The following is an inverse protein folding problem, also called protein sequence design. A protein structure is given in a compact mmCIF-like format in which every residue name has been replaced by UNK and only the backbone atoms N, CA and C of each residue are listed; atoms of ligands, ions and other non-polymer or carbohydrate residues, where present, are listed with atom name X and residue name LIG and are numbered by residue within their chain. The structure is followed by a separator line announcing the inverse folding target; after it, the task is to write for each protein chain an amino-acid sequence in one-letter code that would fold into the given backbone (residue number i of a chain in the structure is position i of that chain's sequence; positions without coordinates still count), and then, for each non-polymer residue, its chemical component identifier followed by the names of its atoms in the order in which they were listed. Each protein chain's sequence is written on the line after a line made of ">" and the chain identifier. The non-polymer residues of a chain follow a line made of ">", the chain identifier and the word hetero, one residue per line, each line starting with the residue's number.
data_IF_900245211691
#
_entry.id   IF_900245211691
#
_cell.length_a   1.000
_cell.length_b   1.000
_cell.length_c   1.000
_cell.angle_alpha   90.00
_cell.angle_beta   90.00
_cell.angle_gamma   90.00
#
_symmetry.space_group_name_H-M   'P 1'
#
loop_
_entity.id
_entity.type
_entity.pdbx_description
1 polymer ?
#
# COMPACT_ATOMS: atom_id res chain seq x y z
N UNK A 1 15.01 1.16 -17.04
CA UNK A 1 15.89 0.73 -16.52
C UNK A 1 15.69 -0.82 -15.29
N UNK A 2 14.26 0.18 -14.54
CA UNK A 2 13.66 -1.26 -13.89
C UNK A 2 13.19 -2.86 -14.64
N UNK A 3 12.98 -2.45 -15.92
CA UNK A 3 12.64 -3.18 -17.27
C UNK A 3 13.51 -4.44 -17.08
N UNK A 4 14.75 -4.02 -17.32
CA UNK A 4 15.95 -4.24 -17.81
C UNK A 4 16.27 -5.25 -16.65
N UNK A 5 16.55 -4.74 -15.04
CA UNK A 5 16.65 -5.53 -14.51
C UNK A 5 15.72 -6.82 -13.84
N UNK A 6 14.40 -6.74 -14.41
CA UNK A 6 13.62 -7.40 -14.40
C UNK A 6 14.06 -8.78 -15.05
N UNK A 7 14.85 -8.69 -16.46
CA UNK A 7 15.03 -9.79 -17.54
C UNK A 7 16.15 -10.23 -16.83
N UNK A 8 16.92 -10.33 -15.58
CA UNK A 8 18.30 -10.25 -15.02
C UNK A 8 17.83 -11.79 -14.01
N UNK A 9 16.53 -11.51 -13.06
CA UNK A 9 16.25 -12.53 -11.97
C UNK A 9 15.70 -13.56 -13.40
N UNK A 10 16.10 -14.91 -12.81
CA UNK A 10 15.18 -15.98 -12.88
C UNK A 10 14.40 -16.67 -12.65
N UNK A 11 13.51 -15.31 -11.44
CA UNK A 11 12.29 -15.94 -10.60
C UNK A 11 10.97 -15.46 -11.90
N UNK A 12 10.26 -16.05 -12.32
CA UNK A 12 8.92 -15.79 -12.86
C UNK A 12 7.91 -14.95 -12.13
N UNK A 13 8.49 -14.95 -10.95
CA UNK A 13 7.08 -14.09 -10.31
C UNK A 13 8.13 -13.18 -9.17
N UNK A 14 7.85 -12.15 -8.97
CA UNK A 14 8.42 -10.93 -8.42
C UNK A 14 8.03 -10.26 -7.38
N UNK A 15 7.81 -10.26 -5.94
CA UNK A 15 7.30 -9.46 -4.86
C UNK A 15 8.07 -8.34 -3.95
N UNK A 16 7.33 -7.04 -4.45
CA UNK A 16 7.85 -6.33 -4.35
C UNK A 16 7.17 -5.01 -2.99
N UNK A 17 7.67 -4.10 -2.72
CA UNK A 17 7.13 -3.39 -1.60
C UNK A 17 7.29 -1.76 -1.82
N UNK A 18 7.23 -1.04 -0.97
CA UNK A 18 7.64 0.46 -0.72
C UNK A 18 6.75 1.20 -1.47
N UNK A 19 5.89 1.46 -2.29
CA UNK A 19 5.03 1.87 -3.05
C UNK A 19 3.50 2.23 -1.95
N UNK A 20 3.52 1.10 -1.13
CA UNK A 20 2.10 1.35 -0.27
C UNK A 20 1.07 1.50 -1.53
N UNK A 21 0.99 0.64 -2.28
CA UNK A 21 -0.11 0.18 -3.11
C UNK A 21 0.13 -1.44 -3.62
N UNK A 22 -1.43 -2.09 -3.66
CA UNK A 22 -1.35 -2.89 -3.75
C UNK A 22 -1.32 -2.84 -5.45
N UNK A 23 -0.73 -4.30 -6.06
CA UNK A 23 -0.31 -4.11 -7.71
C UNK A 23 0.25 -5.43 -8.11
N UNK A 24 -0.32 -5.53 -9.52
CA UNK A 24 -0.64 -7.23 -9.82
C UNK A 24 -0.09 -6.13 -11.55
N UNK A 25 0.98 -6.67 -12.49
CA UNK A 25 0.91 -6.69 -13.46
C UNK A 25 2.31 -8.16 -14.08
N UNK A 26 1.99 -7.82 -15.03
CA UNK A 26 2.83 -8.86 -16.24
C UNK A 26 3.77 -7.91 -17.22
N UNK A 27 5.21 -8.25 -16.93
CA UNK A 27 6.07 -7.29 -17.69
C UNK A 27 6.95 -8.72 -18.25
N UNK A 28 7.18 -9.15 -19.30
CA UNK A 28 8.22 -9.37 -20.54
C UNK A 28 7.97 -11.33 -19.89
N UNK A 29 6.74 -11.76 -20.05
CA UNK A 29 6.60 -13.21 -19.16
C UNK A 29 6.57 -13.46 -17.48
N UNK A 30 7.03 -12.31 -16.78
CA UNK A 30 7.24 -12.55 -15.50
C UNK A 30 6.04 -11.68 -14.62
N UNK A 31 5.66 -12.05 -13.73
CA UNK A 31 4.85 -11.54 -13.31
C UNK A 31 5.52 -10.69 -11.84
N UNK A 32 5.07 -9.55 -11.76
CA UNK A 32 5.65 -8.64 -10.46
C UNK A 32 4.24 -7.97 -9.77
N UNK A 33 4.18 -8.04 -8.51
CA UNK A 33 3.48 -8.42 -7.58
C UNK A 33 4.13 -7.31 -6.15
N UNK A 34 2.98 -6.45 -5.76
CA UNK A 34 3.10 -5.61 -4.93
C UNK A 34 1.64 -5.81 -3.85
N UNK A 35 1.86 -6.71 -2.50
CA UNK A 35 0.94 -6.64 -1.80
C UNK A 35 0.34 -5.35 -1.08
N UNK A 36 0.83 -4.54 -1.29
CA UNK A 36 0.08 -2.71 -0.69
C UNK A 36 0.96 -2.69 0.56
N UNK A 37 0.19 -2.41 1.63
CA UNK A 37 0.83 -2.21 3.20
C UNK A 37 -0.21 -1.86 3.77
N UNK A 38 0.15 -2.60 5.22
CA UNK A 38 -0.87 -2.95 6.07
C UNK A 38 -1.03 -1.43 7.21
N UNK A 39 -0.22 -0.53 7.22
CA UNK A 39 0.06 0.49 7.98
C UNK A 39 -0.39 2.24 7.28
N UNK A 40 0.35 1.93 6.21
CA UNK A 40 0.02 3.67 5.45
C UNK A 40 -0.32 2.88 3.84
N UNK A 41 -1.82 2.70 3.02
CA UNK A 41 -1.74 3.17 2.25
C UNK A 41 -2.02 4.54 1.38
N UNK A 42 -1.50 4.20 0.22
CA UNK A 42 -1.55 5.43 -0.49
C UNK A 42 -2.49 5.77 -1.61
N UNK A 43 -3.42 4.83 -1.43
CA UNK A 43 -4.45 4.88 -2.79
C UNK A 43 -5.94 5.18 -2.63
N UNK A 44 -6.04 6.55 -1.50
CA UNK A 44 -6.95 6.90 -1.16
C UNK A 44 -7.95 5.79 -0.19
N UNK A 45 -7.32 4.52 -0.10
CA UNK A 45 -8.33 3.82 1.35
C UNK A 45 -7.34 3.36 2.19
N UNK A 46 -8.02 4.05 3.63
CA UNK A 46 -7.15 3.36 4.96
C UNK A 46 -7.14 2.07 4.85
N UNK A 47 -7.97 1.03 4.53
CA UNK A 47 -8.06 -0.10 4.65
C UNK A 47 -7.08 -0.61 4.26
N UNK A 48 -6.10 -1.65 5.52
CA UNK A 48 -4.96 -2.26 5.68
C UNK A 48 -4.96 -3.49 4.65
N UNK A 49 -3.83 -3.29 3.49
CA UNK A 49 -3.77 -3.92 2.19
C UNK A 49 -2.35 -5.33 2.47
N UNK A 50 -3.24 -6.38 1.95
CA UNK A 50 -1.96 -7.62 2.10
C UNK A 50 -2.31 -9.18 0.93
N UNK A 51 -1.98 -9.29 0.98
CA UNK A 51 -2.17 -10.22 -0.62
C UNK A 51 -1.84 -11.95 0.22
N UNK A 52 -2.71 -12.62 -0.37
CA UNK A 52 -2.64 -14.26 -0.05
C UNK A 52 -2.41 -14.69 -1.33
N UNK A 53 -1.28 -15.43 -1.50
CA UNK A 53 -0.87 -16.72 -2.30
C UNK A 53 -1.51 -17.76 -1.69
N UNK A 54 -2.52 -18.38 -2.43
CA UNK A 54 -2.69 -20.14 -2.52
C UNK A 54 -2.74 -20.71 -4.06
N UNK A 55 -2.32 -21.89 -4.21
CA UNK A 55 -1.78 -22.95 -5.37
C UNK A 55 -1.88 -21.69 -6.56
N UNK A 56 -0.60 -21.29 -6.41
CA UNK A 56 -0.30 -20.30 -7.21
C UNK A 56 -0.69 -18.82 -7.52
N UNK A 57 -2.25 -19.02 -7.38
CA UNK A 57 -3.34 -17.64 -7.29
C UNK A 57 -3.03 -16.87 -6.39
N UNK A 58 -2.97 -15.59 -7.00
CA UNK A 58 -2.47 -14.18 -5.90
C UNK A 58 -4.14 -13.57 -5.99
N UNK A 59 -4.61 -13.09 -4.58
CA UNK A 59 -5.65 -12.41 -3.73
C UNK A 59 -5.09 -11.22 -3.60
N UNK A 60 -5.72 -10.05 -3.19
CA UNK A 60 -5.43 -8.93 -2.66
C UNK A 60 -7.02 -8.92 -1.90
N UNK A 61 -6.51 -8.34 -0.63
CA UNK A 61 -7.51 -8.51 0.59
C UNK A 61 -7.40 -6.83 0.98
N UNK A 62 -8.55 -6.18 1.32
CA UNK A 62 -8.54 -5.00 2.27
C UNK A 62 -9.23 -5.49 3.29
N UNK A 63 -8.56 -4.79 4.70
CA UNK A 63 -8.75 -5.22 6.47
C UNK A 63 -9.36 -3.64 7.04
N UNK A 64 -10.57 -3.88 7.36
CA UNK A 64 -10.42 -2.96 8.09
C UNK A 64 -10.05 -3.04 9.57
N UNK A 65 -10.03 -1.58 10.32
CA UNK A 65 -9.47 -2.07 11.58
C UNK A 65 -9.65 -0.81 12.56
N UNK A 66 -9.92 -0.52 13.58
CA UNK A 66 -10.42 1.11 14.52
C UNK A 66 -9.44 1.71 14.03
N UNK A 67 -9.87 2.79 13.53
CA UNK A 67 -9.11 4.19 13.76
C UNK A 67 -8.95 5.06 14.85
N UNK A 68 -9.70 4.84 15.59
CA UNK A 68 -10.22 5.76 16.92
C UNK A 68 -9.40 4.79 18.21
N UNK A 69 -8.74 3.61 17.87
CA UNK A 69 -7.93 2.97 18.31
C UNK A 69 -6.51 3.08 17.95
N UNK A 70 -6.49 3.24 16.96
CA UNK A 70 -4.90 3.64 15.83
C UNK A 70 -4.96 5.21 16.66
N UNK A 71 -6.16 6.44 16.82
CA UNK A 71 -6.08 7.89 17.24
C UNK A 71 -5.38 7.51 18.30
N UNK A 72 -5.47 6.78 19.46
CA UNK A 72 -5.29 6.77 20.31
C UNK A 72 -3.63 6.57 20.74
N UNK A 73 -3.59 5.25 19.73
CA UNK A 73 -2.01 4.84 20.10
C UNK A 73 -1.30 5.61 19.59
N UNK A 74 -1.37 6.90 18.46
CA UNK A 74 -0.64 7.85 17.92
C UNK A 74 -0.42 8.62 19.43
N UNK A 75 -1.32 9.15 20.02
CA UNK A 75 -1.69 10.44 20.98
C UNK A 75 -0.66 9.67 22.45
N UNK A 76 -0.47 8.42 22.40
CA UNK A 76 0.34 7.56 23.55
C UNK A 76 1.83 6.81 22.79
N UNK A 77 1.67 7.78 21.76
CA UNK A 77 3.39 6.65 20.63
C UNK A 77 4.44 7.97 21.56
N UNK A 78 4.05 8.93 22.53
CA UNK A 78 5.39 10.23 22.74
C UNK A 78 5.50 10.54 21.13
N UNK A 79 4.91 10.68 20.35
CA UNK A 79 5.26 11.88 19.02
C UNK A 79 4.48 13.26 19.38
N UNK A 80 4.51 14.27 18.93
CA UNK A 80 4.33 15.43 19.36
C UNK A 80 2.69 15.16 19.22
N UNK A 81 1.77 16.55 19.53
CA UNK A 81 0.29 16.39 19.22
C UNK A 81 0.22 16.70 17.76
N UNK A 82 1.22 17.66 16.75
CA UNK A 82 0.97 17.76 15.35
C UNK A 82 1.45 16.57 14.87
N UNK A 83 2.64 15.80 14.88
CA UNK A 83 2.95 14.72 14.37
C UNK A 83 2.25 13.91 14.35
N UNK A 84 1.60 13.37 15.62
CA UNK A 84 0.55 12.36 15.83
C UNK A 84 -1.07 12.61 14.97
N UNK A 85 -1.38 14.19 14.52
CA UNK A 85 -2.39 14.50 14.07
C UNK A 85 -1.80 14.13 12.59
N UNK A 86 -0.90 14.57 12.21
CA UNK A 86 -0.30 14.95 10.87
C UNK A 86 -0.81 13.06 10.42
N UNK A 87 -0.17 11.94 11.14
CA UNK A 87 0.30 10.67 10.52
C UNK A 87 -1.10 10.41 10.72
N UNK A 88 -1.75 10.24 11.43
CA UNK A 88 -3.57 9.85 11.88
C UNK A 88 -4.40 10.19 10.00
N UNK A 89 -3.99 12.06 10.13
CA UNK A 89 -4.68 12.38 8.67
C UNK A 89 -4.20 11.06 7.38
N UNK A 90 -2.83 11.35 7.52
CA UNK A 90 -2.77 10.06 6.07
C UNK A 90 -2.61 8.85 6.19
N UNK A 91 -3.28 8.30 7.58
CA UNK A 91 -3.62 6.72 7.47
C UNK A 91 -5.03 7.21 7.37
N UNK A 92 -5.81 8.02 7.92
CA UNK A 92 -7.51 7.75 7.62
C UNK A 92 -7.75 8.10 6.05
N UNK A 93 -7.18 9.08 5.74
CA UNK A 93 -7.33 9.42 4.23
C UNK A 93 -6.62 8.28 2.96
N UNK A 94 -5.83 7.21 3.84
CA UNK A 94 -4.73 6.11 2.64
C UNK A 94 -3.82 7.55 1.70
N UNK A 95 -3.60 8.71 2.05
CA UNK A 95 -2.97 9.85 0.87
C UNK A 95 -1.91 10.57 1.42
N UNK A 96 -0.65 10.87 1.36
CA UNK A 96 0.16 11.23 1.87
C UNK A 96 0.56 12.69 1.26
N UNK A 97 0.48 13.57 1.69
CA UNK A 97 0.38 14.73 0.75
C UNK A 97 1.82 15.42 0.03
N UNK A 98 2.85 14.87 0.99
CA UNK A 98 4.22 15.65 0.63
C UNK A 98 4.38 14.75 -1.23
N UNK A 99 3.55 13.53 -1.79
CA UNK A 99 3.44 13.61 -2.93
C UNK A 99 2.45 13.17 -3.94
N UNK A 100 1.26 14.24 -3.35
CA UNK A 100 -0.34 14.04 -4.16
C UNK A 100 -0.45 12.77 -3.94
N UNK A 101 -1.37 12.95 -4.35
CA UNK A 101 -2.23 11.16 -4.70
C UNK A 101 -1.60 10.24 -5.38
N UNK A 102 -1.53 8.95 -5.02
CA UNK A 102 -1.15 8.34 -5.72
C UNK A 102 -1.84 7.34 -6.25
N UNK A 103 -2.37 7.35 -7.59
CA UNK A 103 -3.41 6.18 -8.50
C UNK A 103 -2.60 5.27 -8.45
N UNK A 104 -2.86 3.84 -8.28
CA UNK A 104 -2.57 2.52 -8.54
C UNK A 104 -3.46 1.80 -9.01
N UNK A 105 -3.60 0.57 -9.94
CA UNK A 105 -4.37 -0.24 -10.43
C UNK A 105 -5.61 -0.78 -9.61
N UNK A 106 -5.94 -0.47 -8.52
CA UNK A 106 -6.78 -0.69 -7.71
C UNK A 106 -7.06 0.41 -6.54
N UNK A 107 -7.04 1.46 -6.75
CA UNK A 107 -6.94 3.08 -6.25
C UNK A 107 -9.07 2.87 -6.75
N UNK A 108 -9.70 3.47 -5.83
CA UNK A 108 -11.10 3.96 -6.09
C UNK A 108 -10.77 5.46 -6.83
N UNK A 109 -10.95 5.45 -8.25
CA UNK A 109 -10.99 6.61 -8.70
C UNK A 109 -12.22 7.48 -8.48
N UNK A 110 -12.63 8.05 -7.52
CA UNK A 110 -13.18 9.35 -6.85
C UNK A 110 -12.71 10.46 -7.38
N UNK A 111 -13.10 10.94 -7.96
CA UNK A 111 -12.05 12.61 -7.87
C UNK A 111 -13.17 13.85 -7.20
N UNK A 112 -12.29 13.99 -6.14
CA UNK A 112 -12.94 15.25 -5.10
C UNK A 112 -12.56 16.43 -6.13
#
# INVERSE_FOLDING_TARGET
>A
ENIKNLNNSKQDRILAGHTHMAMQIEIDGKLVANPGTIGQPRDGDYRAQCMVIDNGYIQHHRVEYDLDLLAQDYYCSGMDINQANLWLNYTRNGIVEVHGPQIGPFSSVNPV
#
